data_IF_089406299344
#
_entry.id   IF_089406299344
#
_cell.length_a   1.000
_cell.length_b   1.000
_cell.length_c   1.000
_cell.angle_alpha   90.00
_cell.angle_beta   90.00
_cell.angle_gamma   90.00
#
_symmetry.space_group_name_H-M   'P 1'
#
loop_
_entity.id
_entity.type
_entity.pdbx_description
1 polymer ?
#
# COMPACT_ATOMS: atom_id res chain seq x y z
N UNK A 1 8.80 -55.24 29.05
CA UNK A 1 9.39 -54.34 28.01
C UNK A 1 9.71 -54.20 26.35
N UNK A 2 8.51 -55.24 25.94
CA UNK A 2 8.53 -55.58 24.30
C UNK A 2 7.07 -54.87 24.25
N UNK A 3 6.16 -54.99 25.07
CA UNK A 3 4.80 -54.28 24.68
C UNK A 3 4.85 -52.72 24.18
N UNK A 4 5.69 -52.20 25.41
CA UNK A 4 5.78 -50.47 25.36
C UNK A 4 6.62 -50.36 24.32
N UNK A 5 7.88 -51.09 23.78
CA UNK A 5 8.39 -50.32 22.69
C UNK A 5 7.24 -50.75 21.47
N UNK A 6 6.29 -51.87 20.87
CA UNK A 6 5.33 -52.02 20.15
C UNK A 6 4.71 -50.79 20.05
N UNK A 7 3.73 -50.26 21.23
CA UNK A 7 2.93 -49.20 21.15
C UNK A 7 3.86 -47.93 21.25
N UNK A 8 4.57 -47.88 21.07
CA UNK A 8 5.92 -46.60 20.67
C UNK A 8 5.85 -46.31 18.98
N UNK A 9 6.00 -47.18 18.42
CA UNK A 9 6.73 -48.05 16.85
C UNK A 9 4.93 -47.58 16.22
N UNK A 10 3.56 -47.79 16.77
CA UNK A 10 2.70 -48.03 15.90
C UNK A 10 1.81 -46.92 16.38
N UNK A 11 2.69 -45.67 17.66
CA UNK A 11 2.16 -44.64 18.01
C UNK A 11 3.01 -43.42 16.87
N UNK A 12 3.93 -44.01 16.77
CA UNK A 12 5.34 -43.04 15.60
C UNK A 12 4.38 -43.48 14.20
N UNK A 13 4.48 -44.63 14.10
CA UNK A 13 3.73 -45.36 12.78
C UNK A 13 2.63 -44.10 12.58
N UNK A 14 1.66 -43.88 13.63
CA UNK A 14 -0.07 -43.27 13.26
C UNK A 14 0.71 -42.08 13.36
N UNK A 15 1.26 -41.51 13.40
CA UNK A 15 1.57 -40.10 13.42
C UNK A 15 2.35 -39.60 12.60
N UNK A 16 3.07 -40.61 11.78
CA UNK A 16 4.11 -40.08 10.38
C UNK A 16 3.07 -40.81 9.04
N UNK A 17 1.96 -41.78 9.29
CA UNK A 17 0.91 -41.92 8.49
C UNK A 17 -0.40 -40.60 8.45
N UNK A 18 -0.69 -39.89 9.82
CA UNK A 18 -1.50 -38.97 9.87
C UNK A 18 -0.72 -37.46 9.71
N UNK A 19 0.34 -37.34 8.94
CA UNK A 19 0.99 -36.52 8.77
C UNK A 19 -0.71 -35.53 7.69
N UNK A 20 -1.20 -34.82 8.15
CA UNK A 20 -1.68 -33.94 7.33
C UNK A 20 -1.36 -32.96 6.77
N UNK A 21 -1.39 -32.61 5.24
CA UNK A 21 -1.15 -31.77 3.97
C UNK A 21 -2.08 -30.68 5.21
N UNK A 22 -1.23 -29.69 5.64
CA UNK A 22 -2.05 -28.66 5.66
C UNK A 22 -2.16 -27.75 4.96
N UNK A 23 -3.08 -27.49 4.09
CA UNK A 23 -3.77 -26.78 2.88
C UNK A 23 -3.68 -25.27 3.84
N UNK A 24 -2.45 -24.89 4.00
CA UNK A 24 -2.22 -23.12 4.44
C UNK A 24 -2.04 -22.51 2.91
N UNK A 25 -2.38 -21.27 3.14
CA UNK A 25 -1.93 -20.44 1.70
C UNK A 25 -0.58 -20.34 1.63
N UNK A 26 0.28 -20.86 2.58
CA UNK A 26 1.78 -21.04 2.55
C UNK A 26 1.96 -22.50 2.71
N UNK A 27 3.02 -22.65 1.19
CA UNK A 27 3.58 -23.99 1.42
C UNK A 27 4.54 -24.26 2.17
N UNK A 28 4.84 -25.50 2.57
CA UNK A 28 5.69 -26.03 3.45
C UNK A 28 7.38 -24.93 3.29
N UNK A 29 7.37 -24.90 1.97
CA UNK A 29 8.78 -24.67 1.42
C UNK A 29 8.81 -23.14 1.41
N UNK A 30 7.63 -22.56 1.17
CA UNK A 30 7.85 -21.19 1.22
C UNK A 30 8.28 -21.03 2.97
N UNK A 31 7.20 -21.11 3.47
CA UNK A 31 7.25 -20.99 5.09
C UNK A 31 8.54 -21.31 6.29
N UNK A 32 9.49 -22.52 5.24
CA UNK A 32 10.95 -22.49 5.60
C UNK A 32 11.67 -21.61 5.38
N UNK A 33 11.13 -20.73 4.16
CA UNK A 33 12.40 -19.44 3.97
C UNK A 33 11.56 -18.53 4.31
N UNK A 34 10.35 -18.26 4.81
CA UNK A 34 10.02 -17.36 5.30
C UNK A 34 10.59 -17.45 6.65
N UNK A 35 10.95 -18.30 8.01
CA UNK A 35 11.01 -18.24 8.70
C UNK A 35 12.40 -18.22 8.74
N UNK A 36 13.41 -18.54 8.19
CA UNK A 36 14.90 -18.16 7.72
C UNK A 36 15.53 -16.74 7.54
N UNK A 37 14.28 -15.99 6.91
CA UNK A 37 14.41 -14.56 6.61
C UNK A 37 14.69 -13.86 7.47
N UNK A 38 12.75 -14.30 8.80
CA UNK A 38 13.01 -13.91 9.99
C UNK A 38 14.21 -13.94 10.88
N UNK A 39 14.98 -15.16 11.40
CA UNK A 39 15.57 -15.00 11.49
C UNK A 39 16.61 -14.09 11.80
N UNK A 40 17.05 -13.76 10.64
CA UNK A 40 18.00 -12.85 9.86
C UNK A 40 17.42 -11.35 10.11
N UNK A 41 15.92 -11.05 10.11
CA UNK A 41 15.68 -9.73 10.00
C UNK A 41 16.14 -8.98 11.69
N UNK A 42 14.86 -7.59 11.63
CA UNK A 42 14.32 -6.78 11.05
C UNK A 42 15.09 -6.22 9.71
N UNK A 43 13.99 -6.05 8.72
CA UNK A 43 14.97 -5.41 7.41
C UNK A 43 13.65 -4.34 6.93
N UNK A 44 14.34 -3.51 6.25
CA UNK A 44 13.87 -2.54 5.64
C UNK A 44 13.29 -2.90 4.23
N UNK A 45 11.90 -2.59 4.35
CA UNK A 45 10.78 -2.66 3.49
C UNK A 45 11.02 -1.89 2.32
N UNK A 46 11.37 -1.89 1.06
CA UNK A 46 11.23 -1.08 -0.21
C UNK A 46 10.48 -1.29 -0.72
N UNK A 47 9.54 -0.65 -1.79
CA UNK A 47 8.46 -1.23 -2.29
C UNK A 47 8.33 -0.19 -3.40
N UNK A 48 8.76 -0.45 -4.81
CA UNK A 48 9.28 -0.19 -6.13
C UNK A 48 7.67 -0.44 -7.05
N UNK A 49 7.58 0.36 -7.99
CA UNK A 49 6.61 -0.02 -9.09
C UNK A 49 7.19 -0.76 -10.10
N UNK A 50 8.10 -0.51 -10.69
CA UNK A 50 8.40 -1.18 -12.21
C UNK A 50 9.97 -1.20 -12.19
N UNK A 51 10.72 -1.84 -13.13
CA UNK A 51 11.83 -2.09 -13.34
C UNK A 51 12.54 -1.09 -13.68
N UNK A 52 11.94 -0.13 -14.28
CA UNK A 52 12.87 1.15 -14.87
C UNK A 52 13.56 1.86 -13.14
N UNK A 53 12.43 1.94 -12.11
CA UNK A 53 12.97 2.62 -11.00
C UNK A 53 13.98 1.52 -10.07
N UNK A 54 13.56 -0.14 -10.26
CA UNK A 54 14.20 -0.61 -9.49
C UNK A 54 15.66 -1.04 -9.66
N UNK A 55 15.88 -1.04 -11.37
CA UNK A 55 17.18 -1.49 -12.02
C UNK A 55 18.20 -0.30 -11.68
N UNK A 56 17.86 0.73 -11.41
CA UNK A 56 18.97 1.72 -10.85
C UNK A 56 19.51 1.06 -9.56
N UNK A 57 18.30 0.99 -8.20
CA UNK A 57 19.19 0.33 -7.14
C UNK A 57 19.57 -1.44 -7.35
N UNK A 58 19.00 -2.17 -8.21
CA UNK A 58 20.21 -3.41 -8.27
C UNK A 58 21.34 -3.36 -8.96
N UNK A 59 21.34 -2.14 -9.55
CA UNK A 59 22.98 -1.70 -10.26
C UNK A 59 23.93 -0.80 -9.69
N UNK A 60 23.08 -0.34 -8.31
CA UNK A 60 24.10 0.69 -7.69
C UNK A 60 25.29 -0.62 -7.01
N UNK A 61 26.47 -0.13 -6.82
CA UNK A 61 27.54 -0.43 -6.08
C UNK A 61 27.05 -0.29 -4.43
N UNK A 62 26.19 0.43 -4.14
CA UNK A 62 25.67 -0.20 -2.73
C UNK A 62 24.93 -0.85 -2.19
N UNK A 63 23.93 -1.82 -3.48
CA UNK A 63 23.54 -2.51 -3.35
C UNK A 63 24.51 -3.88 -3.53
N UNK A 64 24.23 -4.96 -2.20
CA UNK A 64 24.49 -6.17 -2.44
C UNK A 64 23.45 -7.54 -2.38
N UNK A 65 23.10 -8.12 -3.07
CA UNK A 65 22.32 -8.98 -3.31
C UNK A 65 22.65 -10.10 -2.08
N UNK A 66 21.67 -10.98 -1.69
CA UNK A 66 21.82 -12.04 -0.71
C UNK A 66 21.36 -13.10 -2.02
N UNK A 67 21.74 -14.24 -1.68
CA UNK A 67 21.05 -15.87 -2.18
C UNK A 67 19.47 -15.83 -2.16
N UNK A 68 19.16 -14.75 -0.94
CA UNK A 68 17.83 -15.70 -0.82
C UNK A 68 16.75 -14.58 -1.82
N UNK A 69 16.02 -15.51 -2.17
CA UNK A 69 14.77 -14.77 -3.11
C UNK A 69 13.42 -15.56 -2.79
N UNK A 70 12.64 -15.06 -2.79
CA UNK A 70 10.82 -15.50 -2.58
C UNK A 70 9.88 -15.19 -3.71
N UNK A 71 9.53 -15.90 -4.43
CA UNK A 71 8.28 -15.58 -5.15
C UNK A 71 6.78 -16.16 -4.33
N UNK A 72 6.13 -15.21 -3.98
CA UNK A 72 4.89 -15.58 -3.53
C UNK A 72 3.67 -14.24 -3.67
N UNK A 73 2.55 -15.05 -4.25
CA UNK A 73 1.04 -14.16 -4.89
C UNK A 73 1.48 -13.29 -6.15
N UNK A 74 2.29 -13.82 -6.77
CA UNK A 74 3.10 -13.12 -8.08
C UNK A 74 3.94 -11.68 -7.80
N UNK A 75 4.26 -11.49 -6.60
CA UNK A 75 5.89 -10.27 -6.02
C UNK A 75 6.71 -11.46 -5.99
N UNK A 76 7.94 -11.11 -6.01
CA UNK A 76 9.39 -11.87 -6.27
C UNK A 76 10.01 -10.71 -4.75
N UNK A 77 10.25 -11.13 -3.93
CA UNK A 77 11.17 -10.57 -2.78
C UNK A 77 12.39 -10.57 -2.96
N UNK A 78 13.20 -9.78 -3.09
CA UNK A 78 14.71 -9.66 -3.44
C UNK A 78 15.44 -9.29 -2.10
N UNK A 79 16.26 -10.27 -1.45
CA UNK A 79 17.34 -9.84 0.18
C UNK A 79 17.91 -9.33 -0.43
N UNK A 80 18.82 -8.48 0.31
CA UNK A 80 20.21 -7.98 -0.05
C UNK A 80 20.83 -6.68 1.32
N UNK A 81 21.76 -6.02 0.93
CA UNK A 81 21.37 -4.76 2.08
C UNK A 81 22.01 -3.73 1.21
N UNK A 82 21.49 -2.15 1.59
CA UNK A 82 22.26 -1.13 1.38
C UNK A 82 23.20 -0.53 1.99
N UNK A 83 24.16 -0.40 2.29
CA UNK A 83 25.38 0.10 3.36
C UNK A 83 25.33 -1.03 4.56
N UNK A 84 24.85 -0.81 5.43
CA UNK A 84 24.84 -1.45 6.61
C UNK A 84 23.32 -2.30 6.94
N UNK A 85 22.40 -1.50 6.30
CA UNK A 85 20.97 -1.94 6.34
C UNK A 85 20.29 -3.30 5.66
N UNK A 86 19.67 -4.03 6.58
CA UNK A 86 19.29 -5.22 5.76
C UNK A 86 17.57 -5.10 4.99
N UNK A 87 17.83 -5.12 3.66
CA UNK A 87 16.50 -4.79 3.26
C UNK A 87 15.87 -5.81 2.17
N UNK A 88 14.55 -5.47 2.14
CA UNK A 88 13.89 -6.31 1.10
C UNK A 88 13.51 -5.69 -0.13
N UNK A 89 13.46 -5.57 -1.39
CA UNK A 89 12.85 -5.43 -2.47
C UNK A 89 12.34 -5.92 -3.14
N UNK A 90 10.93 -5.28 -3.03
CA UNK A 90 9.63 -5.82 -3.76
C UNK A 90 9.25 -5.02 -4.78
N UNK A 91 9.12 -5.57 -6.39
CA UNK A 91 7.80 -4.97 -7.10
C UNK A 91 6.75 -4.91 -6.88
N UNK A 92 6.31 -3.42 -6.75
CA UNK A 92 4.66 -3.17 -6.71
C UNK A 92 3.92 -3.72 -7.70
N UNK A 93 4.26 -3.22 -8.95
CA UNK A 93 3.21 -2.73 -10.26
C UNK A 93 2.36 -1.14 -9.89
N UNK A 94 2.03 -0.76 -10.87
CA UNK A 94 1.37 0.61 -10.98
C UNK A 94 0.17 -0.08 -10.39
N UNK A 95 -0.35 1.52 -9.28
CA UNK A 95 -1.71 2.06 -8.55
C UNK A 95 -1.68 1.50 -7.29
N UNK A 96 -2.13 2.09 -6.42
CA UNK A 96 -2.24 2.43 -4.83
C UNK A 96 -2.77 0.64 -4.31
N UNK A 97 -3.56 -0.25 -5.15
CA UNK A 97 -4.06 -1.00 -4.32
C UNK A 97 -2.94 -2.29 -4.91
N UNK A 98 -2.20 -2.10 -6.19
CA UNK A 98 -0.95 -3.17 -5.92
C UNK A 98 0.29 -2.73 -5.23
N UNK A 99 -0.06 -1.61 -4.41
CA UNK A 99 1.39 -0.78 -3.66
C UNK A 99 0.84 -1.34 -1.99
N UNK A 100 -0.55 -1.14 -2.22
CA UNK A 100 -1.25 -1.84 -0.68
C UNK A 100 -1.03 -3.20 -0.42
N UNK A 101 -1.18 -3.88 -1.28
CA UNK A 101 -1.21 -5.68 -1.64
C UNK A 101 0.10 -6.44 -1.73
N UNK A 102 1.24 -5.56 -2.07
CA UNK A 102 2.83 -5.73 -1.63
C UNK A 102 3.32 -5.56 -0.51
N UNK A 103 2.90 -4.05 0.13
CA UNK A 103 2.99 -4.06 1.34
C UNK A 103 2.56 -4.52 2.39
N UNK A 104 1.26 -5.08 2.70
CA UNK A 104 0.47 -5.92 3.53
C UNK A 104 1.23 -6.87 3.17
N UNK A 105 1.98 -8.12 2.16
CA UNK A 105 2.21 -8.97 2.21
C UNK A 105 3.42 -8.83 2.65
N UNK A 106 4.54 -8.18 2.36
CA UNK A 106 5.70 -7.93 3.15
C UNK A 106 5.50 -7.63 4.69
N UNK A 107 4.46 -7.09 5.21
CA UNK A 107 4.55 -6.86 6.58
C UNK A 107 3.83 -8.13 7.67
N UNK A 108 3.01 -8.88 6.62
CA UNK A 108 2.53 -10.13 6.74
C UNK A 108 3.38 -11.48 7.09
N UNK A 109 4.53 -11.84 5.87
CA UNK A 109 5.25 -12.13 5.90
C UNK A 109 6.86 -12.25 6.54
N UNK A 110 7.34 -11.01 6.90
CA UNK A 110 8.84 -10.85 7.26
C UNK A 110 8.46 -9.82 7.97
N UNK A 111 9.95 -9.74 9.19
CA UNK A 111 9.77 -8.91 10.15
C UNK A 111 10.44 -7.39 9.60
N UNK A 112 9.41 -6.69 9.70
CA UNK A 112 9.62 -5.44 8.52
C UNK A 112 9.96 -4.23 9.69
N UNK A 113 10.81 -3.11 10.16
CA UNK A 113 11.74 -2.25 10.62
C UNK A 113 10.37 -1.21 10.27
N UNK A 114 10.02 -0.59 9.32
CA UNK A 114 9.75 0.37 8.00
C UNK A 114 9.48 0.22 6.95
N UNK A 115 8.97 1.21 6.21
CA UNK A 115 8.29 0.37 4.39
C UNK A 115 8.70 1.83 4.08
N UNK A 116 9.29 1.87 2.71
CA UNK A 116 9.98 3.10 1.92
C UNK A 116 9.28 2.71 0.28
N UNK A 117 8.64 3.73 0.18
CA UNK A 117 8.00 3.64 -1.09
C UNK A 117 9.15 4.36 -1.79
N UNK A 118 9.85 3.88 -2.97
CA UNK A 118 10.61 4.33 -3.91
C UNK A 118 10.14 4.09 -4.99
N UNK A 119 10.08 5.97 -6.05
CA UNK A 119 9.60 5.84 -7.49
C UNK A 119 9.76 7.23 -7.88
N UNK A 120 9.39 7.61 -9.36
CA UNK A 120 9.41 9.06 -10.13
C UNK A 120 8.08 9.50 -9.52
N UNK A 121 8.00 11.20 -9.82
CA UNK A 121 7.16 11.92 -9.39
C UNK A 121 7.09 12.87 -10.80
N UNK A 122 6.21 13.44 -10.96
CA UNK A 122 6.34 14.89 -11.17
C UNK A 122 5.97 15.71 -10.21
N UNK A 123 6.05 16.89 -10.48
CA UNK A 123 6.00 18.17 -9.57
C UNK A 123 5.39 19.10 -9.85
N UNK A 124 4.89 20.30 -9.04
CA UNK A 124 4.04 21.14 -9.52
C UNK A 124 4.71 22.57 -8.64
N UNK A 125 5.56 22.54 -7.85
CA UNK A 125 6.45 23.48 -7.21
C UNK A 125 7.34 23.94 -8.00
N UNK A 126 7.10 25.09 -8.11
CA UNK A 126 8.08 25.88 -9.31
C UNK A 126 9.25 26.02 -8.78
N UNK A 127 9.05 26.11 -7.24
CA UNK A 127 10.90 25.90 -6.27
C UNK A 127 12.10 24.38 -7.09
N UNK A 128 11.44 23.29 -7.32
CA UNK A 128 12.21 22.28 -7.27
C UNK A 128 12.45 21.67 -9.24
N UNK A 129 13.16 21.12 -9.03
CA UNK A 129 14.02 20.96 -10.72
C UNK A 129 13.67 19.48 -11.00
N UNK A 130 14.09 19.05 -12.18
CA UNK A 130 14.06 17.67 -12.02
C UNK A 130 15.23 17.50 -12.08
N UNK A 131 15.37 16.00 -11.12
CA UNK A 131 15.94 15.43 -10.64
C UNK A 131 16.20 15.40 -9.10
N UNK A 132 15.27 15.86 -8.73
CA UNK A 132 15.49 16.71 -7.08
C UNK A 132 14.84 15.15 -6.35
N UNK A 133 15.49 14.48 -5.59
CA UNK A 133 15.13 14.24 -4.88
C UNK A 133 14.21 14.50 -3.49
N UNK A 134 13.25 14.48 -3.30
CA UNK A 134 11.81 14.75 -2.48
C UNK A 134 11.21 13.74 -1.17
N UNK A 135 11.23 13.82 -0.03
CA UNK A 135 10.51 14.14 0.67
C UNK A 135 9.09 14.32 1.13
N UNK A 136 8.05 13.68 0.80
CA UNK A 136 6.79 14.28 1.12
C UNK A 136 6.16 14.61 2.96
N UNK A 137 6.40 15.41 3.14
CA UNK A 137 5.60 15.63 4.82
C UNK A 137 4.18 15.17 5.27
N UNK A 138 3.56 14.92 4.29
CA UNK A 138 1.88 14.58 3.74
C UNK A 138 2.19 14.07 2.39
N UNK A 139 1.01 12.97 2.47
CA UNK A 139 0.46 12.57 1.52
C UNK A 139 -0.98 12.87 1.18
N UNK A 140 -1.89 12.57 0.06
CA UNK A 140 -2.93 12.26 -0.08
C UNK A 140 -3.50 11.24 -0.96
N UNK A 141 -4.64 10.67 -0.97
CA UNK A 141 -5.14 10.43 -2.43
C UNK A 141 -6.50 10.79 -2.79
N UNK A 142 -6.50 11.19 -4.05
CA UNK A 142 -7.54 12.32 -4.82
C UNK A 142 -8.36 11.75 -5.86
N UNK A 143 -8.25 10.09 -5.28
CA UNK A 143 -8.95 9.05 -6.01
C UNK A 143 -10.56 9.33 -6.25
N UNK A 144 -11.32 9.42 -4.79
CA UNK A 144 -12.58 9.17 -4.78
C UNK A 144 -13.71 10.27 -5.06
N UNK A 145 -14.31 10.43 -5.98
CA UNK A 145 -15.14 11.30 -6.63
C UNK A 145 -16.77 10.88 -6.32
N UNK A 146 -17.78 12.17 -5.95
CA UNK A 146 -19.07 11.41 -5.90
C UNK A 146 -19.56 12.08 -7.27
N UNK A 147 -20.60 11.75 -8.16
CA UNK A 147 -20.48 12.39 -9.36
C UNK A 147 -22.63 13.08 -8.92
N UNK A 148 -23.43 14.19 -8.67
CA UNK A 148 -24.31 14.34 -8.36
C UNK A 148 -25.36 13.87 -9.70
N UNK A 149 -25.77 13.11 -10.02
CA UNK A 149 -26.79 12.20 -11.01
C UNK A 149 -27.82 12.72 -11.60
N UNK A 150 -28.76 13.55 -10.34
CA UNK A 150 -29.94 14.00 -10.75
C UNK A 150 -30.65 14.88 -9.83
N UNK A 151 -31.20 16.06 -10.08
CA UNK A 151 -32.43 16.89 -9.62
C UNK A 151 -31.81 17.42 -8.30
N UNK A 152 -30.65 17.20 -8.05
CA UNK A 152 -29.99 18.03 -6.89
C UNK A 152 -28.84 19.02 -7.43
N UNK A 153 -29.34 19.92 -7.06
CA UNK A 153 -28.49 21.44 -7.19
C UNK A 153 -27.54 21.43 -6.34
N UNK A 154 -26.54 22.23 -6.49
CA UNK A 154 -25.43 22.64 -5.68
C UNK A 154 -25.80 22.67 -4.24
N UNK A 155 -27.20 23.13 -3.99
CA UNK A 155 -27.35 23.84 -2.68
C UNK A 155 -28.39 22.16 -1.78
N UNK A 156 -28.17 20.58 -2.31
CA UNK A 156 -29.31 19.91 -2.22
C UNK A 156 -27.65 18.82 -1.44
N UNK A 157 -28.51 18.23 -0.08
CA UNK A 157 -28.00 16.86 0.59
C UNK A 157 -27.53 16.04 -0.55
N UNK A 158 -26.36 15.63 -0.36
CA UNK A 158 -25.53 14.49 -1.15
C UNK A 158 -26.37 13.29 0.15
N UNK A 159 -26.30 11.75 -0.55
CA UNK A 159 -26.86 10.86 0.04
C UNK A 159 -26.12 10.17 1.18
N UNK A 160 -24.96 11.00 1.65
CA UNK A 160 -23.74 11.13 2.81
C UNK A 160 -24.02 12.04 3.41
N UNK A 161 -24.07 12.69 2.81
CA UNK A 161 -23.18 13.80 3.71
C UNK A 161 -23.89 14.56 5.08
N UNK A 162 -24.73 14.24 5.57
CA UNK A 162 -24.91 14.23 7.20
C UNK A 162 -24.09 13.17 8.07
N UNK A 163 -23.15 12.26 7.33
CA UNK A 163 -22.38 11.23 8.02
C UNK A 163 -21.23 11.81 7.98
N UNK A 164 -21.12 13.07 7.39
CA UNK A 164 -19.71 13.74 7.39
C UNK A 164 -18.70 13.48 6.24
N UNK A 165 -19.72 12.31 4.83
CA UNK A 165 -18.96 12.05 3.72
C UNK A 165 -18.96 13.54 2.66
N UNK A 166 -18.24 13.63 1.93
CA UNK A 166 -18.04 14.65 0.73
C UNK A 166 -17.82 16.01 0.91
N UNK A 167 -16.87 16.38 1.84
CA UNK A 167 -16.66 17.29 2.77
C UNK A 167 -16.61 18.61 1.61
N UNK A 168 -17.42 19.65 1.40
CA UNK A 168 -17.79 20.58 0.09
C UNK A 168 -16.45 21.98 0.52
N UNK A 169 -15.76 21.38 1.68
CA UNK A 169 -14.37 22.13 1.84
C UNK A 169 -13.25 22.00 0.84
N UNK A 170 -12.65 21.11 0.37
CA UNK A 170 -11.99 20.77 -0.17
C UNK A 170 -11.70 20.96 -1.99
N UNK A 171 -12.99 20.47 -2.15
CA UNK A 171 -12.74 20.47 -3.82
C UNK A 171 -14.02 19.73 -4.54
N UNK A 172 -15.03 20.69 -5.52
CA UNK A 172 -15.77 20.53 -6.49
C UNK A 172 -16.20 21.11 -7.51
N UNK A 173 -16.16 20.05 -8.83
CA UNK A 173 -16.30 20.91 -10.23
C UNK A 173 -17.61 20.85 -10.68
N UNK A 174 -17.80 22.47 -10.86
CA UNK A 174 -19.08 22.45 -11.43
C UNK A 174 -18.91 22.74 -13.30
N UNK A 175 -19.60 21.24 -13.92
CA UNK A 175 -19.69 21.41 -15.05
C UNK A 175 -20.01 22.73 -16.02
N UNK A 176 -20.47 23.29 -15.22
CA UNK A 176 -21.66 24.36 -16.00
C UNK A 176 -20.46 25.31 -16.21
N UNK A 177 -19.50 25.55 -15.26
CA UNK A 177 -18.49 26.77 -15.20
C UNK A 177 -17.46 26.41 -16.30
N UNK A 178 -17.56 25.41 -16.94
CA UNK A 178 -16.78 25.10 -18.13
C UNK A 178 -17.27 25.09 -19.28
N UNK A 179 -18.42 25.73 -19.44
CA UNK A 179 -18.95 25.37 -20.80
C UNK A 179 -18.63 26.69 -21.89
N UNK A 180 -17.76 25.99 -23.16
CA UNK A 180 -17.28 26.81 -24.11
C UNK A 180 -18.66 27.59 -24.89
N UNK A 181 -18.61 28.66 -25.20
CA UNK A 181 -20.17 29.59 -26.05
C UNK A 181 -21.10 29.86 -25.92
N UNK A 182 -21.04 29.83 -23.87
CA UNK A 182 -22.20 30.38 -23.44
C UNK A 182 -23.00 31.54 -23.75
N UNK A 183 -22.55 32.40 -24.38
CA UNK A 183 -22.75 33.90 -24.80
C UNK A 183 -24.18 34.04 -25.14
N UNK A 184 -25.69 33.57 -25.11
CA UNK A 184 -26.41 33.63 -24.94
C UNK A 184 -27.71 33.04 -24.39
N UNK A 185 -27.36 32.66 -22.61
CA UNK A 185 -28.11 31.90 -22.00
C UNK A 185 -27.82 32.47 -21.23
N UNK A 186 -28.93 32.86 -20.10
CA UNK A 186 -29.24 33.49 -18.84
C UNK A 186 -28.79 32.55 -17.26
N UNK A 187 -28.58 31.20 -17.90
CA UNK A 187 -28.13 30.32 -16.81
C UNK A 187 -27.25 29.23 -17.50
N UNK A 188 -25.89 29.14 -17.47
CA UNK A 188 -25.20 27.81 -18.29
C UNK A 188 -25.14 26.28 -17.62
N UNK A 189 -26.07 26.70 -16.54
CA UNK A 189 -26.26 25.29 -15.98
C UNK A 189 -26.28 24.00 -17.12
N UNK A 190 -25.83 22.79 -16.44
CA UNK A 190 -26.09 21.59 -17.79
C UNK A 190 -26.40 19.76 -16.68
N UNK A 191 -26.77 19.25 -18.00
CA UNK A 191 -27.26 17.83 -17.06
C UNK A 191 -25.74 17.21 -16.48
N UNK A 192 -24.74 17.21 -16.85
CA UNK A 192 -23.31 17.03 -15.65
C UNK A 192 -23.33 17.49 -14.56
N UNK A 193 -23.81 18.52 -14.05
CA UNK A 193 -24.17 18.90 -12.80
C UNK A 193 -22.36 19.26 -12.06
N UNK A 194 -22.90 18.56 -10.67
CA UNK A 194 -21.28 18.71 -9.87
C UNK A 194 -20.90 17.75 -9.54
N UNK A 195 -19.07 17.29 -9.76
CA UNK A 195 -18.39 16.81 -9.07
C UNK A 195 -17.97 16.47 -7.51
N UNK A 196 -17.96 15.86 -6.67
CA UNK A 196 -17.80 16.39 -4.84
C UNK A 196 -16.41 14.89 -4.88
N UNK A 197 -15.23 15.57 -4.23
CA UNK A 197 -14.50 15.12 -3.80
C UNK A 197 -14.65 14.24 -2.19
N UNK A 198 -14.20 13.25 -2.33
CA UNK A 198 -14.45 12.13 -1.43
C UNK A 198 -13.16 12.12 -0.68
N UNK A 199 -13.22 12.47 0.58
CA UNK A 199 -11.84 12.00 1.25
C UNK A 199 -11.56 10.62 1.93
N UNK A 200 -10.10 10.27 2.22
CA UNK A 200 -10.49 9.03 2.22
C UNK A 200 -10.73 8.31 3.86
N UNK A 201 -11.29 7.46 4.17
CA UNK A 201 -11.69 6.87 5.53
C UNK A 201 -10.08 6.13 6.03
N UNK A 202 -10.21 6.26 7.22
CA UNK A 202 -9.13 5.64 7.97
C UNK A 202 -9.45 5.49 9.35
N UNK A 203 -8.41 4.40 9.58
CA UNK A 203 -9.35 3.58 11.47
C UNK A 203 -7.55 3.85 12.04
N UNK A 204 -8.07 5.16 13.05
CA UNK A 204 -6.37 5.35 13.76
C UNK A 204 -6.65 3.69 14.48
N UNK A 205 -5.29 3.52 15.31
CA UNK A 205 -4.27 2.98 16.19
C UNK A 205 -5.33 2.91 17.24
N UNK A 206 -4.55 4.33 17.86
CA UNK A 206 -4.97 4.90 19.14
C UNK A 206 -7.21 5.19 19.00
N UNK A 207 -8.04 5.17 18.07
CA UNK A 207 -9.04 5.49 18.02
C UNK A 207 -10.00 4.59 18.94
N UNK A 208 -11.43 4.46 18.76
CA UNK A 208 -12.31 3.70 19.08
C UNK A 208 -11.94 2.21 17.59
N UNK A 209 -12.76 1.31 17.92
CA UNK A 209 -12.32 0.34 16.69
C UNK A 209 -13.84 0.88 16.14
N UNK A 210 -13.59 0.78 14.68
CA UNK A 210 -14.87 0.30 13.90
C UNK A 210 -15.14 2.00 13.30
N UNK A 211 -14.88 3.05 14.27
CA UNK A 211 -14.73 4.29 13.86
C UNK A 211 -13.93 4.89 13.03
N UNK A 212 -14.51 5.63 11.86
CA UNK A 212 -14.22 5.65 10.71
C UNK A 212 -13.20 7.12 10.75
N UNK A 213 -12.55 7.69 10.58
CA UNK A 213 -12.07 9.12 10.40
C UNK A 213 -11.97 9.44 8.93
N UNK A 214 -12.01 11.01 8.38
CA UNK A 214 -11.88 11.43 7.15
C UNK A 214 -10.51 12.40 7.06
N UNK A 215 -9.66 11.84 6.32
CA UNK A 215 -8.52 12.05 6.02
C UNK A 215 -8.13 12.30 4.78
N UNK A 216 -7.91 13.95 4.19
CA UNK A 216 -6.86 14.49 3.20
C UNK A 216 -5.37 14.31 3.30
N UNK A 217 -4.89 14.85 4.54
CA UNK A 217 -3.67 14.68 4.33
C UNK A 217 -3.11 13.42 5.88
N UNK A 218 -2.33 12.82 5.05
CA UNK A 218 -1.91 11.98 5.43
C UNK A 218 -0.26 12.12 6.10
N UNK A 219 0.05 12.24 7.83
CA UNK A 219 1.30 12.87 7.44
C UNK A 219 2.82 11.69 7.20
N UNK A 220 3.49 12.14 6.73
CA UNK A 220 4.40 11.08 7.02
C UNK A 220 5.15 11.13 8.33
N UNK A 221 5.83 9.81 9.00
CA UNK A 221 6.38 9.93 9.98
C UNK A 221 7.90 11.02 10.12
N UNK A 222 7.89 11.99 11.19
CA UNK A 222 9.17 12.37 11.16
C UNK A 222 10.68 12.29 11.71
N UNK A 223 10.10 10.95 12.25
CA UNK A 223 11.70 10.16 12.33
C UNK A 223 12.01 8.81 11.59
N UNK A 224 11.48 8.43 9.99
CA UNK A 224 11.95 7.97 8.80
C UNK A 224 13.31 8.20 9.01
N UNK A 225 13.79 9.58 8.13
CA UNK A 225 14.66 9.72 8.57
C UNK A 225 15.91 9.40 9.17
N UNK A 226 15.57 8.91 10.11
CA UNK A 226 16.94 8.20 11.68
C UNK A 226 16.41 6.72 11.21
N UNK A 227 15.96 6.37 10.74
CA UNK A 227 15.72 4.98 10.17
C UNK A 227 16.20 4.22 9.13
N UNK A 228 15.98 5.12 8.21
CA UNK A 228 17.10 5.17 6.46
C UNK A 228 18.35 4.90 7.09
#
# INVERSE_FOLDING_TARGET
MTALKICSVIILAVVLLNVQETNGALSSRTWRKIYKANRNGPYLGLVIPNLFEMNPLLQSPSFTSSNLTLDFDGRRFRFGTIGEKKVILAMTGLGVINAGITTQLLLSLFKIEGVVHCGIAGNANPSLNIGDLTIPQYWSHTGLWSWQRYGQGPKDELPLESDGDYPKKIAYLEFANYTVNATHVASCDNLLNNIWFEAEEVYPIDGTPEERQHTFWVAVDPHYLQKA
#
